data_IF_455240446834
#
_entry.id   IF_455240446834
#
_cell.length_a   1.000
_cell.length_b   1.000
_cell.length_c   1.000
_cell.angle_alpha   90.00
_cell.angle_beta   90.00
_cell.angle_gamma   90.00
#
_symmetry.space_group_name_H-M   'P 1'
#
loop_
_entity.id
_entity.type
_entity.pdbx_description
1 polymer ?
#
# COMPACT_ATOMS: atom_id res chain seq x y z
N UNK A 1 -45.65 13.21 -29.32
CA UNK A 1 -44.66 14.36 -29.21
C UNK A 1 -43.47 14.18 -27.83
N UNK A 2 -42.75 13.04 -28.00
CA UNK A 2 -41.93 12.73 -26.86
C UNK A 2 -40.49 12.07 -26.99
N UNK A 3 -39.98 12.33 -28.03
CA UNK A 3 -38.82 11.54 -28.25
C UNK A 3 -37.83 12.72 -28.28
N UNK A 4 -37.86 13.36 -28.02
CA UNK A 4 -36.35 14.50 -28.01
C UNK A 4 -36.05 14.60 -26.94
N UNK A 5 -36.34 14.06 -25.99
CA UNK A 5 -35.85 14.05 -24.46
C UNK A 5 -34.55 13.35 -23.52
N UNK A 6 -35.07 11.72 -24.76
CA UNK A 6 -34.44 10.37 -24.52
C UNK A 6 -32.61 10.81 -25.08
N UNK A 7 -32.71 11.40 -26.18
CA UNK A 7 -31.51 11.04 -26.68
C UNK A 7 -30.13 11.65 -25.90
N UNK A 8 -30.48 13.19 -25.25
CA UNK A 8 -29.16 13.23 -24.24
C UNK A 8 -29.10 12.59 -23.41
N UNK A 9 -30.02 11.94 -22.78
CA UNK A 9 -29.75 10.54 -21.14
C UNK A 9 -29.23 9.23 -21.62
N UNK A 10 -29.32 9.24 -22.88
CA UNK A 10 -28.69 7.79 -22.96
C UNK A 10 -27.25 8.41 -23.87
N UNK A 11 -26.50 9.89 -24.25
CA UNK A 11 -25.22 9.80 -24.76
C UNK A 11 -25.04 10.05 -23.34
N UNK A 12 -25.92 10.56 -22.59
CA UNK A 12 -24.63 10.88 -21.31
C UNK A 12 -24.13 9.42 -20.54
N UNK A 13 -25.47 8.49 -20.59
CA UNK A 13 -25.18 7.59 -19.69
C UNK A 13 -24.11 6.53 -20.62
N UNK A 14 -23.84 6.80 -22.00
CA UNK A 14 -22.70 6.09 -22.63
C UNK A 14 -20.99 6.46 -22.47
N UNK A 15 -21.25 8.40 -22.42
CA UNK A 15 -19.98 8.65 -21.83
C UNK A 15 -20.10 8.18 -20.40
N UNK A 16 -20.86 8.41 -19.08
CA UNK A 16 -20.46 8.04 -18.19
C UNK A 16 -19.89 6.11 -17.98
N UNK A 17 -20.29 5.41 -18.61
CA UNK A 17 -20.01 4.04 -18.88
C UNK A 17 -18.73 3.81 -18.92
N UNK A 18 -18.30 4.55 -20.36
CA UNK A 18 -17.00 4.63 -20.80
C UNK A 18 -16.28 4.94 -20.13
N UNK A 19 -16.20 6.21 -19.54
CA UNK A 19 -15.11 7.03 -18.47
C UNK A 19 -15.12 5.74 -17.16
N UNK A 20 -16.47 5.20 -16.93
CA UNK A 20 -16.20 4.08 -15.42
C UNK A 20 -14.96 2.92 -16.08
N UNK A 21 -15.58 2.44 -17.22
CA UNK A 21 -14.88 1.21 -17.57
C UNK A 21 -13.68 1.40 -18.05
N UNK A 22 -13.07 2.63 -18.79
CA UNK A 22 -11.27 2.78 -18.49
C UNK A 22 -10.83 3.33 -17.66
N UNK A 23 -11.50 3.90 -17.03
CA UNK A 23 -10.93 4.31 -15.78
C UNK A 23 -10.72 3.21 -14.51
N UNK A 24 -11.20 2.76 -14.17
CA UNK A 24 -11.67 1.19 -13.52
C UNK A 24 -10.74 -0.07 -13.71
N UNK A 25 -10.56 -0.47 -15.59
CA UNK A 25 -9.30 -0.75 -16.09
C UNK A 25 -8.39 -0.86 -15.88
N UNK A 26 -8.09 0.55 -16.22
CA UNK A 26 -6.67 0.79 -15.86
C UNK A 26 -6.19 1.23 -14.30
N UNK A 27 -6.75 1.51 -13.98
CA UNK A 27 -6.91 1.37 -12.24
C UNK A 27 -6.77 0.06 -11.89
N UNK A 28 -7.48 -0.71 -11.86
CA UNK A 28 -7.11 -1.98 -11.23
C UNK A 28 -5.88 -2.67 -11.51
N UNK A 29 -4.96 -3.13 -12.67
CA UNK A 29 -4.04 -3.22 -12.85
C UNK A 29 -2.93 -2.65 -11.88
N UNK A 30 -2.87 -1.09 -11.57
CA UNK A 30 -2.13 -0.49 -10.35
C UNK A 30 -2.55 -1.11 -9.32
N UNK A 31 -3.48 -1.11 -8.90
CA UNK A 31 -4.28 -1.65 -7.57
C UNK A 31 -3.64 -2.81 -7.21
N UNK A 32 -3.80 -3.88 -8.43
CA UNK A 32 -3.21 -5.47 -8.48
C UNK A 32 -1.92 -5.53 -8.26
N UNK A 33 -0.88 -4.70 -8.89
CA UNK A 33 0.41 -4.68 -8.67
C UNK A 33 0.98 -4.18 -7.05
N UNK A 34 0.00 -3.19 -6.60
CA UNK A 34 0.11 -2.78 -5.53
C UNK A 34 -0.09 -3.37 -4.41
N UNK A 35 -1.50 -4.46 -4.78
CA UNK A 35 -1.37 -5.67 -3.60
C UNK A 35 -0.53 -6.60 -3.54
N UNK A 36 0.10 -6.66 -4.82
CA UNK A 36 0.63 -7.99 -4.84
C UNK A 36 2.33 -7.73 -4.46
N UNK A 37 2.72 -6.85 -4.59
CA UNK A 37 4.03 -6.30 -4.05
C UNK A 37 3.80 -5.70 -2.51
N UNK A 38 2.90 -5.33 -1.84
CA UNK A 38 2.52 -5.16 -0.81
C UNK A 38 2.24 -5.90 0.66
N UNK A 39 1.83 -7.05 -0.25
CA UNK A 39 2.03 -7.89 0.80
C UNK A 39 2.86 -8.63 1.18
N UNK A 40 3.96 -8.86 0.20
CA UNK A 40 5.21 -9.18 1.17
C UNK A 40 5.88 -8.94 1.74
N UNK A 41 5.62 -7.23 1.49
CA UNK A 41 5.86 -6.37 2.52
C UNK A 41 5.63 -5.77 3.79
N UNK A 42 4.51 -6.89 3.98
CA UNK A 42 3.96 -6.54 4.99
C UNK A 42 4.39 -8.05 6.01
N UNK A 43 4.94 -8.81 5.53
CA UNK A 43 5.51 -10.25 6.48
C UNK A 43 6.98 -9.91 5.88
N UNK A 44 7.35 -8.81 5.52
CA UNK A 44 8.95 -8.69 5.10
C UNK A 44 9.77 -9.11 6.44
N UNK A 45 9.57 -9.05 8.27
CA UNK A 45 10.65 -9.96 9.11
C UNK A 45 10.46 -10.86 8.43
N UNK A 46 9.34 -11.90 8.38
CA UNK A 46 9.12 -13.50 8.34
C UNK A 46 9.84 -13.33 7.00
N UNK A 47 10.17 -13.23 5.93
CA UNK A 47 10.63 -13.52 4.67
C UNK A 47 12.22 -13.10 4.91
N UNK A 48 12.52 -11.96 5.53
CA UNK A 48 14.19 -11.56 5.86
C UNK A 48 14.39 -12.33 6.61
N UNK A 49 13.97 -13.24 7.39
CA UNK A 49 14.52 -14.00 8.50
C UNK A 49 14.28 -15.61 8.00
N UNK A 50 13.26 -16.02 6.92
CA UNK A 50 13.41 -17.23 6.37
C UNK A 50 14.74 -17.21 4.94
N UNK A 51 14.90 -16.29 4.61
CA UNK A 51 16.17 -15.77 3.55
C UNK A 51 17.48 -15.79 3.73
N UNK A 52 17.58 -15.30 5.48
CA UNK A 52 18.95 -15.45 5.97
C UNK A 52 19.31 -13.79 6.37
N UNK A 53 18.70 -12.79 5.49
CA UNK A 53 19.21 -11.48 5.20
C UNK A 53 18.60 -10.59 6.71
N UNK A 54 18.31 -11.51 7.82
CA UNK A 54 18.03 -10.74 8.91
C UNK A 54 19.54 -10.48 9.74
N UNK A 55 19.88 -9.66 10.29
CA UNK A 55 21.18 -9.27 10.77
C UNK A 55 20.93 -10.67 12.52
N UNK A 56 22.38 -11.30 12.35
CA UNK A 56 22.33 -11.54 14.06
C UNK A 56 22.93 -11.03 14.99
N UNK A 57 22.11 -10.67 15.72
CA UNK A 57 22.57 -9.79 16.80
C UNK A 57 23.15 -10.51 17.68
N UNK A 58 24.51 -10.31 18.65
CA UNK A 58 25.25 -11.88 19.13
C UNK A 58 24.89 -11.89 20.69
N UNK A 59 24.24 -12.72 21.13
CA UNK A 59 23.00 -13.14 22.25
C UNK A 59 24.16 -12.79 23.36
N UNK A 60 23.44 -11.91 23.76
CA UNK A 60 24.40 -10.72 25.23
C UNK A 60 23.69 -11.43 26.79
N UNK A 61 24.29 -11.33 27.65
CA UNK A 61 23.78 -11.32 28.96
C UNK A 61 22.39 -10.68 29.09
N UNK A 62 21.59 -11.06 29.86
CA UNK A 62 20.28 -10.26 29.96
C UNK A 62 20.93 -9.35 31.12
N UNK A 63 20.13 -8.24 30.60
CA UNK A 63 20.72 -6.24 31.65
C UNK A 63 22.12 -6.06 31.43
N UNK A 64 22.67 -6.32 30.34
CA UNK A 64 23.37 -5.55 29.27
C UNK A 64 23.15 -3.83 28.78
N UNK A 65 23.44 -3.45 29.60
CA UNK A 65 23.28 -1.87 29.36
C UNK A 65 23.50 -1.40 27.61
N UNK A 66 22.51 -0.85 27.17
CA UNK A 66 22.58 -0.03 25.64
C UNK A 66 23.94 1.51 25.79
N UNK A 67 24.53 1.37 24.94
CA UNK A 67 25.24 2.36 24.67
C UNK A 67 24.60 3.36 24.34
N UNK A 68 25.03 4.86 24.98
CA UNK A 68 24.57 6.02 24.55
C UNK A 68 24.65 6.34 23.08
N UNK A 69 23.55 7.02 22.61
CA UNK A 69 23.21 7.00 21.32
C UNK A 69 24.60 8.01 20.13
N UNK A 70 24.93 8.81 21.53
CA UNK A 70 25.74 9.51 21.00
C UNK A 70 26.88 8.52 20.43
N UNK A 71 27.59 7.69 21.07
CA UNK A 71 28.93 6.49 20.93
C UNK A 71 28.16 5.73 19.60
N UNK A 72 26.82 5.37 19.16
CA UNK A 72 26.11 4.76 18.19
C UNK A 72 26.65 5.44 17.03
N UNK A 73 26.32 7.10 17.15
CA UNK A 73 26.44 8.05 16.24
C UNK A 73 27.83 8.12 15.70
N UNK A 74 28.80 7.91 16.62
CA UNK A 74 29.88 7.76 16.34
C UNK A 74 30.60 6.82 15.67
N UNK A 75 30.36 5.72 15.96
CA UNK A 75 29.93 4.20 15.08
C UNK A 75 30.07 4.18 13.60
N UNK A 76 29.13 5.05 13.25
CA UNK A 76 28.06 5.07 12.11
C UNK A 76 28.69 5.89 11.33
N UNK A 77 29.15 7.28 11.72
CA UNK A 77 30.23 7.79 10.97
C UNK A 77 31.51 7.61 10.76
N UNK A 78 32.26 6.84 11.82
CA UNK A 78 33.23 5.83 11.62
C UNK A 78 33.26 4.33 10.02
N UNK A 79 32.42 4.12 9.93
CA UNK A 79 32.04 3.51 8.55
C UNK A 79 31.92 4.02 7.59
N UNK A 80 31.08 5.74 7.69
CA UNK A 80 30.87 6.18 6.44
C UNK A 80 31.51 7.76 6.37
N UNK A 81 32.71 7.68 6.27
CA UNK A 81 33.57 9.08 6.75
C UNK A 81 33.00 9.99 5.24
N UNK A 82 32.75 11.25 5.87
CA UNK A 82 32.71 12.41 5.01
C UNK A 82 30.72 12.65 4.93
N UNK A 83 30.02 11.74 5.72
CA UNK A 83 28.96 12.18 5.62
C UNK A 83 28.28 12.30 6.88
N UNK A 84 26.83 12.68 6.86
CA UNK A 84 26.69 13.16 8.38
C UNK A 84 25.23 12.42 8.88
N UNK A 85 25.10 12.12 9.64
CA UNK A 85 23.79 11.43 10.26
C UNK A 85 22.77 12.35 10.09
N UNK A 86 21.29 11.80 9.27
CA UNK A 86 20.55 12.83 8.88
C UNK A 86 19.20 12.39 10.77
N UNK A 87 18.97 10.80 10.60
CA UNK A 87 18.45 10.32 11.79
C UNK A 87 18.77 8.86 12.14
N UNK A 88 18.12 8.75 13.61
CA UNK A 88 18.34 6.83 14.03
C UNK A 88 17.06 6.59 13.84
N UNK A 89 16.78 5.71 13.41
CA UNK A 89 15.86 4.60 13.72
C UNK A 89 15.53 3.46 14.43
N UNK A 90 14.88 3.53 15.52
CA UNK A 90 14.36 2.42 16.61
C UNK A 90 13.46 1.70 16.42
N UNK A 91 13.33 0.56 16.04
CA UNK A 91 12.20 -0.75 15.51
C UNK A 91 11.85 -1.24 17.23
N UNK A 92 10.36 -1.36 17.34
CA UNK A 92 9.61 -1.48 18.33
C UNK A 92 10.33 -2.92 18.56
N UNK A 93 10.10 -4.18 17.56
CA UNK A 93 10.51 -5.40 17.42
C UNK A 93 11.66 -6.14 17.56
N UNK A 94 12.65 -4.94 16.98
CA UNK A 94 13.90 -5.49 16.73
C UNK A 94 14.59 -4.47 17.81
N UNK A 95 14.26 -4.23 19.53
CA UNK A 95 14.91 -3.78 20.53
C UNK A 95 16.29 -3.27 20.71
N UNK A 96 17.38 -4.27 20.65
CA UNK A 96 18.73 -4.28 20.20
C UNK A 96 19.37 -3.65 19.30
N UNK A 97 18.90 -3.55 18.01
CA UNK A 97 19.33 -2.84 16.77
C UNK A 97 18.99 -1.20 16.72
N UNK A 98 19.60 -0.60 16.32
CA UNK A 98 19.42 1.00 15.58
C UNK A 98 19.96 1.02 14.33
N UNK A 99 18.62 1.48 13.23
CA UNK A 99 19.22 2.04 12.01
C UNK A 99 19.48 3.20 11.70
N UNK A 100 20.89 3.48 11.57
CA UNK A 100 21.16 5.22 11.57
C UNK A 100 21.66 5.39 9.55
N UNK A 101 20.64 6.14 9.38
CA UNK A 101 20.57 7.01 7.89
C UNK A 101 21.54 8.00 8.04
N UNK A 102 22.48 7.96 7.11
CA UNK A 102 23.65 8.57 6.82
C UNK A 102 23.76 9.43 5.07
N UNK A 103 24.26 10.50 5.13
CA UNK A 103 24.04 11.57 3.44
C UNK A 103 24.65 12.18 3.36
N UNK A 104 25.51 12.17 2.46
CA UNK A 104 26.55 13.38 1.60
C UNK A 104 26.38 14.97 2.42
N UNK A 105 24.67 15.04 2.50
CA UNK A 105 24.42 16.26 2.61
C UNK A 105 22.64 16.36 3.82
N UNK A 106 22.67 16.93 4.33
CA UNK A 106 21.80 17.39 5.57
C UNK A 106 19.92 17.71 4.17
N UNK A 107 20.66 17.31 3.26
CA UNK A 107 19.21 18.33 2.41
C UNK A 107 18.81 17.15 1.91
N UNK A 108 19.81 16.35 1.67
CA UNK A 108 19.29 15.12 0.31
C UNK A 108 18.56 14.18 1.58
N UNK A 109 17.17 13.81 1.01
CA UNK A 109 16.15 12.75 1.74
C UNK A 109 15.73 11.65 0.69
N UNK A 110 15.41 10.79 0.83
CA UNK A 110 16.55 10.16 1.95
C UNK A 110 17.69 9.69 1.68
N UNK A 111 18.24 9.67 3.23
CA UNK A 111 19.57 9.67 2.93
C UNK A 111 20.42 8.63 1.87
N UNK A 112 21.67 8.66 1.69
CA UNK A 112 22.45 7.67 0.83
C UNK A 112 22.40 6.81 1.28
N UNK A 113 22.74 5.73 2.80
CA UNK A 113 23.37 5.43 3.13
C UNK A 113 22.57 4.69 4.73
N UNK A 114 22.58 3.59 5.19
CA UNK A 114 22.19 2.92 6.13
C UNK A 114 22.96 2.04 6.85
N UNK A 115 23.10 2.57 7.82
CA UNK A 115 24.20 1.63 9.01
C UNK A 115 23.22 1.34 10.17
N UNK A 116 22.66 -0.42 9.99
CA UNK A 116 22.52 -1.18 11.20
C UNK A 116 23.72 -1.14 12.26
N UNK A 117 23.01 -0.84 13.60
CA UNK A 117 24.01 -1.16 14.53
C UNK A 117 23.25 -1.80 15.89
N UNK A 118 24.61 -2.41 16.51
CA UNK A 118 24.20 -3.45 17.49
C UNK A 118 24.18 -2.23 18.54
N UNK A 119 22.88 -2.10 19.51
CA UNK A 119 22.75 -0.96 20.66
C UNK A 119 24.01 -1.12 21.87
N UNK A 120 24.27 -2.52 22.07
CA UNK A 120 24.95 -2.94 22.81
C UNK A 120 26.74 -2.68 22.61
N UNK A 121 26.73 -3.20 21.83
CA UNK A 121 28.49 -3.26 21.66
C UNK A 121 28.93 -2.07 20.35
N UNK A 122 27.76 -1.66 19.81
CA UNK A 122 28.17 -0.72 18.55
C UNK A 122 28.76 -1.37 17.29
N UNK A 123 28.64 -2.67 17.41
CA UNK A 123 28.80 -3.40 15.90
C UNK A 123 28.09 -3.10 14.70
N UNK A 124 28.64 -2.66 13.37
CA UNK A 124 27.86 -2.92 12.58
C UNK A 124 27.37 -4.00 11.96
N UNK A 125 25.89 -4.46 12.34
CA UNK A 125 24.70 -5.82 11.84
C UNK A 125 24.54 -5.86 10.43
N UNK A 126 24.34 -4.70 9.85
CA UNK A 126 24.02 -4.04 8.52
C UNK A 126 24.51 -2.66 7.31
N UNK A 127 25.38 -3.21 6.64
CA UNK A 127 25.96 -1.99 5.89
C UNK A 127 25.23 -1.87 4.35
N UNK A 128 23.82 -1.61 4.62
CA UNK A 128 23.36 -1.59 3.11
C UNK A 128 22.73 -0.42 2.26
N UNK A 129 22.91 -0.07 1.37
CA UNK A 129 22.14 0.77 0.60
C UNK A 129 20.83 0.29 0.71
N UNK A 130 20.15 1.94 0.58
CA UNK A 130 18.71 1.97 1.32
C UNK A 130 18.11 1.16 -0.17
N UNK A 131 17.00 -0.28 0.19
CA UNK A 131 16.31 -0.71 -0.82
C UNK A 131 17.01 -2.25 -1.67
N UNK A 132 18.43 -2.50 -0.90
CA UNK A 132 19.05 -3.53 -1.01
C UNK A 132 18.13 -4.76 -0.96
N UNK A 133 18.27 -5.81 -1.26
CA UNK A 133 17.58 -7.27 -1.37
C UNK A 133 16.56 -7.42 -2.08
N UNK A 134 15.77 -8.55 -2.12
CA UNK A 134 14.66 -8.79 -2.25
C UNK A 134 13.13 -8.01 -1.97
N UNK A 135 13.37 -7.74 -0.57
CA UNK A 135 12.45 -6.43 0.35
C UNK A 135 12.68 -5.09 -0.26
N UNK A 136 13.56 -4.72 -0.78
CA UNK A 136 14.19 -3.38 -1.18
C UNK A 136 13.82 -3.30 -2.52
N UNK A 137 14.00 -4.28 -3.36
CA UNK A 137 13.30 -4.76 -4.68
C UNK A 137 12.17 -3.56 -4.62
N UNK A 138 11.20 -5.21 -3.92
CA UNK A 138 9.63 -4.73 -3.90
C UNK A 138 9.02 -3.39 -3.11
N UNK A 139 9.84 -2.73 -2.53
CA UNK A 139 9.59 -1.73 -1.57
C UNK A 139 9.58 -0.36 -2.56
N UNK A 140 10.76 -0.81 -3.73
CA UNK A 140 10.69 0.62 -4.36
C UNK A 140 10.09 -0.02 -5.84
N UNK A 141 9.36 -0.68 -5.71
CA UNK A 141 7.97 -1.41 -7.54
C UNK A 141 7.14 -0.65 -6.55
N UNK A 142 6.74 -1.13 -5.27
CA UNK A 142 5.60 -0.61 -4.40
C UNK A 142 5.35 0.72 -4.61
N UNK A 143 6.82 1.38 -4.32
CA UNK A 143 6.09 3.08 -3.27
C UNK A 143 6.95 3.89 -4.81
N UNK A 144 7.95 3.60 -5.68
CA UNK A 144 8.19 4.64 -7.02
C UNK A 144 8.16 4.22 -7.98
N UNK A 145 7.98 2.57 -8.50
CA UNK A 145 8.48 1.91 -9.61
C UNK A 145 9.58 2.11 -10.48
N UNK A 146 10.45 1.80 -9.21
CA UNK A 146 12.33 2.78 -9.45
C UNK A 146 12.22 3.92 -10.33
N UNK A 147 11.30 4.94 -10.64
CA UNK A 147 11.01 6.00 -10.89
C UNK A 147 11.60 7.09 -10.22
N UNK A 148 11.70 6.75 -9.00
CA UNK A 148 11.69 8.04 -7.73
C UNK A 148 10.69 9.14 -7.88
N UNK A 149 10.76 10.25 -7.74
CA UNK A 149 9.86 11.34 -7.59
C UNK A 149 8.74 11.08 -9.27
N UNK A 150 8.99 10.62 -9.97
CA UNK A 150 8.31 10.57 -11.51
C UNK A 150 7.12 9.37 -10.95
N UNK A 151 7.40 8.19 -10.32
CA UNK A 151 6.85 7.24 -10.27
C UNK A 151 6.18 7.54 -8.75
N UNK A 152 6.23 8.23 -7.67
CA UNK A 152 5.13 8.82 -6.70
C UNK A 152 4.24 9.12 -7.72
N UNK A 153 5.11 10.31 -8.34
CA UNK A 153 3.93 11.33 -9.27
C UNK A 153 3.00 10.43 -9.78
N UNK A 154 3.48 9.69 -10.66
CA UNK A 154 2.84 8.37 -11.80
C UNK A 154 1.60 8.13 -11.10
N UNK A 155 1.96 7.07 -9.38
CA UNK A 155 1.02 6.57 -8.90
C UNK A 155 -0.02 7.53 -8.30
N UNK A 156 0.08 8.72 -7.69
CA UNK A 156 -0.86 9.80 -7.15
C UNK A 156 -1.49 9.90 -8.57
N UNK A 157 -1.51 10.37 -9.92
CA UNK A 157 -2.49 9.94 -11.16
C UNK A 157 -3.14 9.11 -11.21
N UNK A 158 -2.84 7.78 -10.99
CA UNK A 158 -2.87 6.47 -10.93
C UNK A 158 -4.19 6.69 -9.57
N UNK A 159 -3.67 7.04 -8.28
CA UNK A 159 -5.18 7.00 -7.10
C UNK A 159 -5.92 8.05 -7.41
N UNK A 160 -5.70 9.09 -8.30
CA UNK A 160 -6.81 10.25 -9.20
C UNK A 160 -7.65 9.40 -9.88
N UNK A 161 -7.37 8.63 -10.78
CA UNK A 161 -8.16 7.92 -11.52
C UNK A 161 -9.11 6.94 -10.88
N UNK A 162 -8.45 6.24 -9.96
CA UNK A 162 -9.56 5.29 -9.65
C UNK A 162 -10.73 6.52 -8.67
N UNK A 163 -10.22 7.70 -8.04
CA UNK A 163 -11.37 8.29 -7.51
C UNK A 163 -12.16 8.59 -8.67
N UNK A 164 -12.09 8.89 -9.82
CA UNK A 164 -12.77 9.33 -10.62
C UNK A 164 -13.62 7.77 -11.10
N UNK A 165 -12.96 6.72 -11.00
CA UNK A 165 -13.75 5.53 -11.33
C UNK A 165 -14.65 5.18 -9.92
N UNK A 166 -14.39 5.13 -9.09
CA UNK A 166 -15.82 5.15 -7.48
C UNK A 166 -16.60 6.31 -7.94
N UNK A 167 -16.58 7.70 -8.50
CA UNK A 167 -17.42 8.45 -8.66
C UNK A 167 -18.77 8.03 -9.82
N UNK A 168 -17.57 7.60 -10.74
CA UNK A 168 -18.45 7.58 -11.81
C UNK A 168 -19.26 5.80 -11.96
N UNK A 169 -18.75 4.77 -11.06
CA UNK A 169 -19.60 3.97 -10.33
C UNK A 169 -20.46 4.22 -9.39
N UNK A 170 -20.41 5.20 -8.82
CA UNK A 170 -21.78 5.42 -7.90
C UNK A 170 -23.19 6.25 -8.56
N UNK A 171 -22.33 7.32 -9.72
CA UNK A 171 -23.35 7.61 -10.56
C UNK A 171 -24.10 6.76 -11.87
N UNK A 172 -23.69 5.67 -12.38
CA UNK A 172 -23.92 4.45 -13.04
C UNK A 172 -24.55 3.73 -11.95
N UNK A 173 -24.86 3.48 -11.17
CA UNK A 173 -25.42 2.91 -9.94
C UNK A 173 -26.63 3.38 -9.23
N UNK A 174 -26.62 4.49 -8.79
CA UNK A 174 -27.66 5.66 -8.01
C UNK A 174 -28.90 5.42 -8.58
N UNK A 175 -28.86 5.28 -10.25
CA UNK A 175 -30.14 5.14 -10.60
C UNK A 175 -30.76 3.62 -10.40
N UNK A 176 -30.26 2.70 -10.53
CA UNK A 176 -30.26 1.23 -10.63
C UNK A 176 -30.76 1.04 -8.90
N UNK A 177 -30.12 1.48 -7.72
CA UNK A 177 -30.72 1.02 -6.64
C UNK A 177 -32.03 1.85 -6.61
N UNK A 178 -32.56 3.25 -7.25
CA UNK A 178 -33.54 3.89 -6.60
C UNK A 178 -34.99 2.89 -7.43
N UNK A 179 -34.47 2.25 -8.06
CA UNK A 179 -35.79 1.25 -9.33
C UNK A 179 -35.84 0.23 -8.12
N UNK A 180 -34.81 -0.45 -7.24
CA UNK A 180 -34.72 -1.82 -6.57
C UNK A 180 -35.75 -1.26 -5.23
N UNK A 181 -35.32 0.10 -4.83
CA UNK A 181 -36.03 0.14 -3.48
C UNK A 181 -37.30 0.93 -3.61
N UNK A 182 -37.74 0.97 -5.13
CA UNK A 182 -39.11 1.40 -5.20
C UNK A 182 -39.61 0.28 -5.84
N UNK A 183 -39.44 -1.23 -6.18
CA UNK A 183 -39.94 -2.12 -6.47
C UNK A 183 -41.06 -2.50 -5.38
N UNK A 184 -42.20 -2.42 -5.78
CA UNK A 184 -43.07 -2.99 -5.12
C UNK A 184 -42.50 -4.68 -4.07
N UNK A 185 -42.67 -4.68 -3.29
CA UNK A 185 -42.78 -5.94 -2.77
C UNK A 185 -44.03 -6.86 -3.00
N UNK A 186 -44.42 -7.20 -4.28
CA UNK A 186 -45.37 -8.33 -4.64
C UNK A 186 -46.17 -8.94 -4.13
N UNK A 187 -45.61 -8.84 -2.72
CA UNK A 187 -46.70 -10.52 -1.99
C UNK A 187 -48.00 -10.90 -2.74
N UNK A 188 -48.10 -11.42 -3.96
CA UNK A 188 -48.94 -12.40 -4.37
C UNK A 188 -48.55 -13.62 -4.01
N UNK A 189 -48.47 -14.39 -2.48
CA UNK A 189 -49.09 -15.44 -1.96
C UNK A 189 -49.97 -16.08 -3.25
N UNK A 190 -49.57 -16.71 -3.76
CA UNK A 190 -50.92 -17.70 -4.37
C UNK A 190 -51.63 -18.58 -3.38
N UNK A 191 -52.58 -17.73 -3.35
CA UNK A 191 -53.81 -18.21 -2.34
C UNK A 191 -54.58 -18.77 -3.51
N UNK A 192 -53.72 -20.42 -3.82
CA UNK A 192 -54.68 -21.55 -4.27
C UNK A 192 -55.57 -22.53 -3.54
N UNK A 193 -57.06 -21.29 -3.39
CA UNK A 193 -57.74 -22.25 -2.86
C UNK A 193 -58.85 -23.09 -3.73
N UNK A 194 -58.27 -24.01 -4.08
CA UNK A 194 -58.84 -25.27 -4.99
C UNK A 194 -60.05 -25.84 -3.92
N UNK A 195 -61.15 -25.31 -4.22
CA UNK A 195 -62.54 -25.96 -3.80
C UNK A 195 -62.26 -27.11 -4.34
N UNK A 196 -62.92 -27.93 -3.27
CA UNK A 196 -62.99 -29.67 -3.65
C UNK A 196 -64.68 -29.40 -3.32
N UNK A 197 -65.39 -29.82 -4.00
CA UNK A 197 -66.94 -29.60 -4.01
C UNK A 197 -66.90 -31.54 -4.40
N UNK A 198 -66.45 -32.39 -3.35
CA UNK A 198 -67.35 -33.30 -3.51
C UNK A 198 -69.12 -33.85 -3.92
N UNK A 199 -69.15 -34.59 -4.63
CA UNK A 199 -70.89 -34.93 -5.00
C UNK A 199 -70.30 -36.26 -5.24
N UNK A 200 -70.97 -37.38 -4.11
CA UNK A 200 -72.08 -38.42 -3.95
C UNK A 200 -71.56 -39.71 -4.89
#
# INVERSE_FOLDING_TARGET
>A
MSMTAEAPRLRAFRIWSAVHTWTSLISMVFLLMLCLTGLPLIFHHEIDHLLGYEPAVPEMPAGTPFLPLGRLVEAAKARKPGQVVQFAFFEKDEPDTVLIGLASDLRKVPGDSFVGLDRRTGAALIETAPGAGPMGFLLKLHADMFLGLGGKLFLGVMGLLFVVAVISGVVLYGPFMKKLASAPCDGRAAGGSDGWTGTT
#
